data_IF_079901234085
#
_entry.id   IF_079901234085
#
_cell.length_a   1.000
_cell.length_b   1.000
_cell.length_c   1.000
_cell.angle_alpha   90.00
_cell.angle_beta   90.00
_cell.angle_gamma   90.00
#
_symmetry.space_group_name_H-M   'P 1'
#
loop_
_entity.id
_entity.type
_entity.pdbx_description
1 polymer ?
#
# COMPACT_ATOMS: atom_id res chain seq x y z
N UNK A 1 -81.14 27.44 22.78
CA UNK A 1 -80.47 26.16 22.56
C UNK A 1 -79.59 25.52 21.97
N UNK A 2 -78.30 24.92 22.50
CA UNK A 2 -77.50 25.16 23.33
C UNK A 2 -76.02 25.83 23.03
N UNK A 3 -75.28 26.78 23.64
CA UNK A 3 -74.19 26.56 23.21
C UNK A 3 -72.84 25.83 23.78
N UNK A 4 -71.86 25.40 22.86
CA UNK A 4 -70.88 24.05 23.17
C UNK A 4 -69.53 24.98 22.92
N UNK A 5 -68.36 25.33 23.67
CA UNK A 5 -67.70 26.45 23.97
C UNK A 5 -66.12 25.85 23.19
N UNK A 6 -65.41 26.57 22.41
CA UNK A 6 -64.53 26.55 22.21
C UNK A 6 -63.21 26.58 23.75
N UNK A 7 -63.10 25.45 24.51
CA UNK A 7 -61.94 25.46 25.13
C UNK A 7 -61.30 24.08 25.58
N UNK A 8 -60.66 23.05 24.17
CA UNK A 8 -60.10 22.56 24.34
C UNK A 8 -59.16 21.87 23.35
N UNK A 9 -58.46 23.14 22.65
CA UNK A 9 -57.52 23.15 21.79
C UNK A 9 -55.91 23.65 22.01
N UNK A 10 -56.52 24.55 23.44
CA UNK A 10 -54.76 25.23 23.80
C UNK A 10 -53.93 25.04 24.38
N UNK A 11 -54.68 23.48 24.82
CA UNK A 11 -53.38 22.81 26.14
C UNK A 11 -52.59 21.71 25.66
N UNK A 12 -51.95 21.70 24.73
CA UNK A 12 -50.89 21.06 24.54
C UNK A 12 -49.85 21.39 23.57
N UNK A 13 -49.53 22.48 23.54
CA UNK A 13 -48.82 22.92 21.92
C UNK A 13 -47.70 23.68 23.28
N UNK A 14 -47.60 23.55 24.73
CA UNK A 14 -46.46 24.42 25.39
C UNK A 14 -45.00 23.89 25.99
N UNK A 15 -44.73 22.55 25.41
CA UNK A 15 -43.97 22.05 25.59
C UNK A 15 -42.42 21.83 24.53
N UNK A 16 -43.02 22.31 23.52
CA UNK A 16 -41.71 21.82 22.27
C UNK A 16 -41.49 23.13 21.43
N UNK A 17 -40.98 24.31 21.88
CA UNK A 17 -40.62 25.32 21.45
C UNK A 17 -39.13 25.29 21.72
N UNK A 18 -38.23 24.45 21.49
CA UNK A 18 -36.46 24.42 21.24
C UNK A 18 -36.53 25.44 19.96
N UNK A 19 -36.30 26.47 20.31
CA UNK A 19 -36.16 27.73 18.95
C UNK A 19 -35.14 27.01 17.77
N UNK A 20 -35.10 26.81 16.52
CA UNK A 20 -34.64 26.51 15.77
C UNK A 20 -33.18 26.86 15.61
N UNK A 21 -33.07 27.62 16.54
CA UNK A 21 -31.64 28.88 16.64
C UNK A 21 -30.88 27.46 17.68
N UNK A 22 -31.38 27.01 18.86
CA UNK A 22 -31.10 26.41 19.85
C UNK A 22 -30.85 25.05 19.35
N UNK A 23 -31.40 24.99 18.38
CA UNK A 23 -31.53 23.23 17.63
C UNK A 23 -30.30 23.46 16.50
N UNK A 24 -29.99 24.17 16.36
CA UNK A 24 -29.08 24.41 15.60
C UNK A 24 -27.91 24.86 16.26
N UNK A 25 -27.24 25.17 17.20
CA UNK A 25 -26.36 25.50 17.87
C UNK A 25 -25.69 23.73 19.42
N UNK A 26 -26.72 23.06 18.87
CA UNK A 26 -26.44 21.92 19.55
C UNK A 26 -26.20 21.43 18.45
N UNK A 27 -26.47 21.02 17.64
CA UNK A 27 -25.92 20.39 16.20
C UNK A 27 -24.78 20.33 15.53
N UNK A 28 -24.27 21.90 15.90
CA UNK A 28 -23.11 22.51 15.58
C UNK A 28 -21.99 21.46 17.05
N UNK A 29 -22.13 21.27 18.01
CA UNK A 29 -21.56 20.47 19.28
C UNK A 29 -21.70 19.11 18.37
N UNK A 30 -22.25 18.62 18.07
CA UNK A 30 -22.11 17.27 17.40
C UNK A 30 -22.16 17.09 16.17
N UNK A 31 -22.01 18.21 15.42
CA UNK A 31 -20.80 18.07 13.86
C UNK A 31 -19.61 18.56 14.14
N UNK A 32 -18.61 16.87 13.38
CA UNK A 32 -17.03 17.58 13.37
C UNK A 32 -16.88 18.40 12.20
N UNK A 33 -17.39 19.98 12.83
CA UNK A 33 -16.60 21.54 11.78
C UNK A 33 -15.72 21.61 12.09
N UNK A 34 -14.94 22.43 11.37
CA UNK A 34 -13.74 22.97 11.82
C UNK A 34 -14.05 24.13 13.35
N UNK A 35 -14.98 24.70 12.93
CA UNK A 35 -15.27 25.79 14.03
C UNK A 35 -15.23 24.98 15.29
N UNK A 36 -15.69 23.81 15.84
CA UNK A 36 -15.96 22.77 16.62
C UNK A 36 -14.37 22.34 17.37
N UNK A 37 -13.56 22.26 15.88
CA UNK A 37 -12.19 21.89 16.40
C UNK A 37 -11.34 22.74 16.54
N UNK A 38 -11.51 23.63 16.00
CA UNK A 38 -10.83 25.40 16.84
C UNK A 38 -11.21 25.49 18.28
N UNK A 39 -12.43 25.10 18.95
CA UNK A 39 -13.24 25.36 19.99
C UNK A 39 -12.92 24.42 20.82
N UNK A 40 -12.63 22.91 20.35
CA UNK A 40 -11.80 22.28 20.81
C UNK A 40 -10.37 22.57 21.74
N UNK A 41 -9.58 22.63 20.34
CA UNK A 41 -7.93 23.33 20.89
C UNK A 41 -7.60 23.95 21.60
N UNK A 42 -8.75 25.35 21.63
CA UNK A 42 -8.77 26.38 22.61
C UNK A 42 -8.78 26.11 23.85
N UNK A 43 -10.36 25.02 24.05
CA UNK A 43 -10.53 24.73 25.61
C UNK A 43 -9.66 23.66 25.69
N UNK A 44 -8.83 22.55 24.92
CA UNK A 44 -8.42 21.29 25.66
C UNK A 44 -7.01 21.73 24.77
N UNK A 45 -5.88 21.35 25.44
CA UNK A 45 -4.74 21.16 25.27
C UNK A 45 -4.30 19.98 24.37
N UNK A 46 -3.91 19.98 23.10
CA UNK A 46 -3.77 18.98 22.20
C UNK A 46 -2.01 18.55 22.81
N UNK A 47 -1.90 17.21 22.49
CA UNK A 47 -0.42 16.61 22.92
C UNK A 47 0.48 17.24 22.24
N UNK A 48 1.85 17.84 22.52
CA UNK A 48 2.48 17.93 21.70
C UNK A 48 2.96 16.93 20.72
N UNK A 49 3.14 16.54 19.10
CA UNK A 49 3.73 15.77 18.37
C UNK A 49 5.23 15.00 19.25
N UNK A 50 5.17 14.08 19.51
CA UNK A 50 6.71 13.04 19.37
C UNK A 50 7.97 13.78 18.75
N UNK A 51 8.94 13.03 19.25
CA UNK A 51 10.15 13.78 18.37
C UNK A 51 10.15 13.50 17.40
N UNK A 52 9.80 12.12 17.04
CA UNK A 52 9.88 11.12 15.44
C UNK A 52 8.97 11.46 14.42
N UNK A 53 7.44 12.28 15.14
CA UNK A 53 7.03 13.17 13.86
C UNK A 53 6.82 14.52 13.72
N UNK A 54 7.73 14.64 14.55
CA UNK A 54 8.28 16.65 14.61
C UNK A 54 9.43 16.38 13.96
N UNK A 55 10.45 15.64 13.77
CA UNK A 55 11.71 15.96 12.88
C UNK A 55 11.54 15.23 11.89
N UNK A 56 11.16 13.81 11.45
CA UNK A 56 10.39 13.21 10.22
C UNK A 56 11.85 12.74 9.79
N UNK A 57 13.06 12.18 10.13
CA UNK A 57 14.23 11.77 9.95
C UNK A 57 14.64 10.18 9.67
N UNK A 58 15.91 9.78 9.28
CA UNK A 58 16.06 8.19 9.12
C UNK A 58 16.22 7.74 10.76
N UNK A 59 16.25 8.71 11.76
CA UNK A 59 16.33 8.40 12.90
C UNK A 59 15.43 8.60 14.34
N UNK A 60 14.25 9.55 13.33
CA UNK A 60 12.80 9.99 14.34
C UNK A 60 12.47 9.91 13.27
N UNK A 61 11.16 8.56 12.62
CA UNK A 61 10.61 8.98 11.84
C UNK A 61 9.00 8.43 12.63
N UNK A 62 8.15 8.48 12.51
CA UNK A 62 7.07 8.27 12.90
C UNK A 62 5.98 8.65 11.83
N UNK A 63 4.72 8.39 12.38
CA UNK A 63 3.08 8.53 11.44
C UNK A 63 2.53 9.42 12.26
N UNK A 64 2.05 10.57 11.16
CA UNK A 64 0.75 11.52 12.52
C UNK A 64 -0.35 11.16 11.70
N UNK A 65 -1.30 10.91 12.59
CA UNK A 65 -2.64 10.07 12.31
C UNK A 65 -3.36 11.42 13.33
N UNK A 66 -4.68 11.33 12.93
CA UNK A 66 -5.37 12.14 13.70
C UNK A 66 -5.64 11.18 14.87
N UNK A 67 -5.42 12.06 15.93
CA UNK A 67 -5.54 11.06 17.46
C UNK A 67 -7.57 10.96 17.78
N UNK A 68 -7.59 9.98 18.48
CA UNK A 68 -9.07 9.67 19.02
C UNK A 68 -9.68 10.58 19.72
N UNK A 69 -9.49 12.42 19.89
CA UNK A 69 -9.99 13.30 20.56
C UNK A 69 -11.51 13.34 19.42
N UNK A 70 -12.67 14.04 20.39
CA UNK A 70 -13.80 13.98 19.76
C UNK A 70 -13.39 15.07 17.87
N UNK A 71 -13.72 14.55 17.53
CA UNK A 71 -14.25 15.05 15.92
C UNK A 71 -12.37 14.71 15.37
N UNK A 72 -11.19 13.84 15.95
CA UNK A 72 -10.74 13.61 15.53
C UNK A 72 -9.49 15.51 15.17
N UNK A 73 -9.56 16.03 15.85
CA UNK A 73 -9.03 17.91 16.03
C UNK A 73 -7.79 17.95 15.97
N UNK A 74 -7.39 17.04 17.40
CA UNK A 74 -5.46 16.72 17.61
C UNK A 74 -5.08 15.75 16.94
N UNK A 75 -3.75 15.86 16.52
CA UNK A 75 -2.71 15.14 15.77
C UNK A 75 -2.16 14.38 17.11
N UNK A 76 -1.59 12.68 16.62
CA UNK A 76 -1.05 12.42 17.48
C UNK A 76 0.28 11.29 16.54
N UNK A 77 1.36 11.06 17.27
CA UNK A 77 2.09 10.03 16.41
C UNK A 77 2.21 9.09 16.91
N UNK A 78 2.45 7.93 15.81
CA UNK A 78 2.73 6.30 16.05
C UNK A 78 3.99 6.34 16.23
N UNK A 79 4.86 6.22 16.53
CA UNK A 79 6.53 5.94 16.21
C UNK A 79 6.68 4.41 15.76
N UNK A 80 7.70 4.67 14.41
CA UNK A 80 8.23 3.45 14.00
C UNK A 80 9.18 2.72 14.93
N UNK A 81 8.73 1.55 15.03
CA UNK A 81 9.32 0.78 16.05
C UNK A 81 10.36 0.06 14.75
N UNK A 82 11.33 -0.58 15.19
CA UNK A 82 12.80 -0.80 14.85
C UNK A 82 12.76 -2.90 14.28
N UNK A 83 13.51 -2.85 14.18
CA UNK A 83 13.86 -4.77 14.20
C UNK A 83 14.00 -5.02 15.36
N UNK A 84 13.47 -6.02 15.92
CA UNK A 84 13.29 -6.71 17.02
C UNK A 84 12.59 -5.78 18.31
N UNK A 85 12.25 -4.92 18.22
CA UNK A 85 11.45 -4.01 19.02
C UNK A 85 10.07 -4.96 18.96
N UNK A 86 9.37 -4.73 20.64
CA UNK A 86 8.31 -5.24 20.85
C UNK A 86 7.29 -4.69 19.95
N UNK A 87 6.17 -5.36 19.62
CA UNK A 87 4.92 -4.64 18.73
C UNK A 87 3.79 -5.60 19.33
N UNK A 88 2.86 -4.89 18.96
CA UNK A 88 1.33 -5.57 19.17
C UNK A 88 0.48 -5.79 17.89
N UNK A 89 0.12 -7.34 17.70
CA UNK A 89 -0.46 -8.14 16.34
C UNK A 89 -1.93 -7.77 16.24
N UNK A 90 -2.43 -6.54 17.51
CA UNK A 90 -3.39 -6.44 17.79
C UNK A 90 -4.79 -7.05 18.20
N UNK A 91 -5.67 -6.95 19.19
CA UNK A 91 -6.75 -8.02 19.72
C UNK A 91 -7.82 -6.82 20.12
N UNK A 92 -9.40 -7.87 20.28
CA UNK A 92 -9.82 -7.01 20.93
C UNK A 92 -9.82 -6.60 22.46
N UNK A 93 -9.83 -5.13 22.99
CA UNK A 93 -9.83 -5.14 24.19
C UNK A 93 -7.85 -4.66 24.25
N UNK A 94 -7.08 -4.52 23.74
CA UNK A 94 -5.97 -4.49 23.49
C UNK A 94 -5.79 -2.88 23.40
N UNK A 95 -4.82 -2.06 24.21
CA UNK A 95 -4.51 -0.90 24.37
C UNK A 95 -4.10 0.04 22.67
N UNK A 96 -4.32 0.85 22.05
CA UNK A 96 -3.60 1.50 20.99
C UNK A 96 -2.16 1.83 20.61
N UNK A 97 -1.56 0.76 20.03
CA UNK A 97 -0.19 0.53 20.19
C UNK A 97 0.31 1.87 20.13
N UNK A 98 1.38 2.03 20.52
CA UNK A 98 2.04 3.28 21.19
C UNK A 98 3.15 3.64 19.57
N UNK A 99 3.51 2.60 18.85
CA UNK A 99 4.14 2.31 17.58
C UNK A 99 3.60 1.39 17.12
N UNK A 100 4.04 1.39 15.67
CA UNK A 100 3.83 0.27 14.43
C UNK A 100 5.31 -0.08 14.11
N UNK A 101 4.93 -1.16 13.56
CA UNK A 101 6.61 -1.73 12.53
C UNK A 101 7.12 -0.54 11.74
N UNK A 102 8.10 -0.08 11.61
CA UNK A 102 8.56 0.74 10.41
C UNK A 102 8.54 0.20 8.94
N UNK A 103 9.20 0.96 8.63
CA UNK A 103 9.01 0.42 6.85
C UNK A 103 9.47 -0.69 6.56
N UNK A 104 8.88 -1.54 5.66
CA UNK A 104 9.67 -2.89 5.74
C UNK A 104 9.59 -3.83 6.67
N UNK A 105 9.03 -3.49 7.83
CA UNK A 105 9.15 -4.52 9.14
C UNK A 105 7.52 -4.68 9.28
N UNK A 106 7.43 -6.06 9.69
CA UNK A 106 5.86 -5.89 10.39
C UNK A 106 6.00 -6.95 11.67
N UNK A 107 4.72 -6.90 12.38
CA UNK A 107 4.27 -7.47 14.16
C UNK A 107 4.22 -9.19 13.57
N UNK A 108 5.32 -9.88 14.32
CA UNK A 108 5.05 -11.21 14.25
C UNK A 108 5.45 -12.20 15.50
N UNK A 109 4.61 -13.16 15.91
CA UNK A 109 5.14 -13.72 16.94
C UNK A 109 6.14 -14.63 16.37
N UNK A 110 7.35 -14.80 16.53
CA UNK A 110 8.56 -15.70 15.96
C UNK A 110 8.17 -17.65 16.69
N UNK A 111 8.60 -18.20 16.34
CA UNK A 111 8.28 -19.73 16.76
C UNK A 111 9.50 -19.75 17.85
N UNK A 112 8.39 -19.71 18.78
CA UNK A 112 9.33 -20.06 20.32
C UNK A 112 8.84 -18.48 21.16
N UNK A 113 8.55 -17.41 20.62
CA UNK A 113 8.61 -16.48 21.45
C UNK A 113 7.17 -16.01 21.96
N UNK A 114 7.25 -15.86 23.23
CA UNK A 114 5.87 -15.25 23.79
C UNK A 114 4.81 -13.91 23.33
N UNK A 115 5.68 -13.11 22.78
CA UNK A 115 5.59 -11.71 22.56
C UNK A 115 6.29 -11.65 21.24
N UNK A 116 5.36 -10.70 20.16
CA UNK A 116 5.31 -10.62 18.98
C UNK A 116 6.48 -9.23 18.83
N UNK A 117 7.38 -9.44 17.78
CA UNK A 117 8.34 -8.50 17.75
C UNK A 117 8.03 -7.84 16.34
N UNK A 118 8.83 -6.82 15.71
CA UNK A 118 8.74 -6.25 14.58
C UNK A 118 10.45 -7.13 13.95
N UNK A 119 9.74 -7.66 12.50
CA UNK A 119 10.57 -9.07 11.97
C UNK A 119 10.40 -8.39 10.33
N UNK A 120 11.15 -8.32 9.21
CA UNK A 120 11.15 -8.13 7.96
C UNK A 120 10.37 -9.77 7.58
N UNK A 121 10.08 -9.66 6.40
CA UNK A 121 9.69 -10.81 5.61
C UNK A 121 10.84 -11.75 6.11
N UNK A 122 10.17 -13.25 5.68
CA UNK A 122 11.33 -14.21 6.16
C UNK A 122 12.89 -14.39 5.24
N UNK A 123 12.94 -13.08 4.10
CA UNK A 123 14.24 -12.69 3.48
C UNK A 123 15.04 -11.45 3.15
N UNK A 124 14.03 -10.79 4.75
CA UNK A 124 14.56 -9.00 4.81
C UNK A 124 14.38 -8.37 3.59
N UNK A 125 13.32 -8.39 2.58
CA UNK A 125 13.68 -7.72 1.44
C UNK A 125 11.90 -7.32 1.31
N UNK A 126 12.00 -5.92 0.69
CA UNK A 126 10.63 -5.13 0.29
C UNK A 126 10.26 -6.45 -0.58
N UNK A 127 8.63 -6.48 -0.42
CA UNK A 127 7.79 -7.64 -1.41
C UNK A 127 7.00 -6.55 -2.27
N UNK A 128 6.14 -7.03 -2.51
CA UNK A 128 5.14 -6.33 -3.32
C UNK A 128 4.15 -5.20 -2.44
N UNK A 129 3.48 -4.28 -3.04
CA UNK A 129 3.39 -3.00 -2.27
C UNK A 129 3.73 -1.45 -3.57
N UNK A 130 2.73 -1.28 -4.62
CA UNK A 130 3.15 0.13 -5.19
C UNK A 130 2.43 1.37 -5.27
N UNK A 131 1.20 1.02 -4.00
CA UNK A 131 0.24 2.03 -3.72
C UNK A 131 1.18 3.64 -3.33
N UNK A 132 1.21 4.82 -3.82
CA UNK A 132 1.46 5.99 -3.23
C UNK A 132 1.23 6.15 -2.29
N UNK A 133 1.98 6.79 -1.48
CA UNK A 133 2.25 6.77 0.16
C UNK A 133 1.09 8.06 0.20
N UNK A 134 -0.13 7.96 1.12
CA UNK A 134 -1.09 9.11 1.38
C UNK A 134 -1.39 8.44 2.72
N UNK A 135 -1.80 9.44 3.26
CA UNK A 135 -2.21 9.93 4.40
C UNK A 135 -2.61 8.74 5.57
N UNK A 136 -3.39 8.22 4.92
CA UNK A 136 -4.61 7.12 5.26
C UNK A 136 -3.90 5.68 4.96
N UNK A 137 -2.91 5.67 3.88
CA UNK A 137 -2.39 4.14 3.45
C UNK A 137 -2.24 3.37 4.21
N UNK A 138 -1.57 3.63 5.36
CA UNK A 138 -1.00 2.79 6.40
C UNK A 138 -2.33 2.16 7.38
N UNK A 139 -3.24 2.78 8.02
CA UNK A 139 -4.35 2.12 8.20
C UNK A 139 -4.82 0.68 7.26
N UNK A 140 -4.77 0.58 5.71
CA UNK A 140 -5.13 -0.50 5.33
C UNK A 140 -4.01 -0.87 4.77
N UNK A 141 -3.01 -0.51 4.39
CA UNK A 141 -1.90 -1.94 4.00
C UNK A 141 -1.61 -2.37 5.13
N UNK A 142 -1.44 -3.81 5.71
CA UNK A 142 -1.21 -4.63 6.04
C UNK A 142 -0.40 -5.69 4.77
N UNK A 143 0.05 -5.91 3.90
CA UNK A 143 0.60 -6.58 3.31
C UNK A 143 0.22 -7.86 3.57
N UNK A 144 -0.55 -8.27 3.72
CA UNK A 144 -0.57 -10.09 4.43
C UNK A 144 -0.86 -10.74 3.10
N UNK A 145 -1.68 -10.23 1.83
CA UNK A 145 -1.78 -10.63 1.02
C UNK A 145 -0.22 -11.19 -0.29
N UNK A 146 0.23 -10.32 0.02
CA UNK A 146 1.58 -9.73 -0.58
C UNK A 146 2.81 -10.90 0.19
N UNK A 147 2.45 -11.01 1.52
CA UNK A 147 3.20 -11.66 1.87
C UNK A 147 3.29 -13.42 1.70
N UNK A 148 1.89 -13.55 1.90
CA UNK A 148 1.93 -14.72 1.52
C UNK A 148 1.98 -15.38 -0.04
N UNK A 149 1.84 -14.46 -0.53
CA UNK A 149 2.03 -14.95 -2.43
C UNK A 149 4.03 -14.97 -2.41
N UNK A 150 4.54 -13.70 -1.34
CA UNK A 150 5.54 -14.54 -1.39
C UNK A 150 6.26 -15.74 -0.95
N UNK A 151 5.94 -15.83 -0.17
CA UNK A 151 5.63 -17.07 0.83
C UNK A 151 5.27 -18.59 -0.03
N UNK A 152 3.94 -18.26 -0.52
CA UNK A 152 3.79 -19.24 -1.79
C UNK A 152 5.26 -20.09 -2.39
N UNK A 153 5.40 -18.87 -2.91
CA UNK A 153 6.85 -18.70 -3.94
C UNK A 153 8.07 -19.28 -3.75
N UNK A 154 7.88 -19.07 -2.14
CA UNK A 154 9.59 -19.38 -1.90
C UNK A 154 9.13 -20.88 -1.32
N UNK A 155 7.99 -21.34 -0.66
CA UNK A 155 8.07 -22.42 -0.26
C UNK A 155 7.47 -23.68 -1.49
N UNK A 156 6.81 -23.23 -2.62
CA UNK A 156 6.24 -24.58 -3.30
C UNK A 156 8.17 -24.70 -4.12
N UNK A 157 8.73 -23.62 -3.95
CA UNK A 157 10.26 -23.64 -4.79
C UNK A 157 10.02 -23.90 -5.92
N UNK A 158 8.93 -23.26 -7.02
CA UNK A 158 8.44 -23.83 -7.94
C UNK A 158 9.14 -22.91 -9.27
N UNK A 159 9.57 -23.63 -10.20
CA UNK A 159 10.41 -22.86 -11.34
C UNK A 159 9.21 -22.56 -12.29
N UNK A 160 8.02 -22.68 -12.10
CA UNK A 160 6.82 -22.35 -12.70
C UNK A 160 5.78 -21.06 -11.89
N UNK A 161 5.22 -20.35 -12.81
CA UNK A 161 4.20 -19.28 -12.29
C UNK A 161 3.64 -20.08 -10.82
N UNK A 162 3.72 -19.08 -10.00
CA UNK A 162 2.31 -19.91 -8.73
C UNK A 162 0.93 -19.15 -9.28
N UNK A 163 0.11 -19.24 -8.50
CA UNK A 163 -1.78 -18.77 -8.79
C UNK A 163 -1.50 -18.26 -7.09
N UNK A 164 -2.27 -17.29 -6.77
CA UNK A 164 -2.04 -17.38 -4.99
C UNK A 164 -3.52 -16.42 -5.56
N UNK A 165 -3.74 -16.30 -4.18
CA UNK A 165 -4.84 -14.90 -4.29
C UNK A 165 -4.34 -13.69 -4.84
N UNK A 166 -5.66 -12.92 -5.45
CA UNK A 166 -4.87 -11.71 -6.11
C UNK A 166 -4.80 -10.89 -4.54
N UNK A 167 -3.83 -9.75 -4.96
CA UNK A 167 -3.37 -8.41 -3.69
C UNK A 167 -4.16 -7.59 -4.53
N UNK A 168 -4.37 -6.17 -3.99
CA UNK A 168 -4.59 -4.74 -4.66
C UNK A 168 -2.71 -4.12 -4.59
N UNK A 169 -3.19 -2.91 -4.77
CA UNK A 169 -1.82 -1.99 -5.16
C UNK A 169 -1.16 -2.14 -3.64
N UNK A 170 -2.08 -1.78 -2.92
CA UNK A 170 -1.15 -1.88 -1.35
C UNK A 170 -1.18 -3.45 -0.65
N UNK A 171 -0.69 -4.38 -1.56
CA UNK A 171 -0.24 -5.48 -0.96
C UNK A 171 -1.44 -5.94 -0.01
N UNK A 172 -2.80 -5.61 -0.02
CA UNK A 172 -3.51 -6.54 1.00
C UNK A 172 -4.29 -7.59 -0.11
N UNK A 173 -5.49 -8.49 0.33
CA UNK A 173 -6.18 -8.96 -0.55
C UNK A 173 -7.53 -8.17 -1.16
N UNK A 174 -7.44 -8.42 -2.96
CA UNK A 174 -8.46 -7.91 -3.21
C UNK A 174 -9.63 -8.43 -2.43
N UNK A 175 -10.50 -7.43 -2.36
CA UNK A 175 -11.91 -8.11 -1.60
C UNK A 175 -12.89 -8.53 -2.25
N UNK A 176 -12.65 -8.80 -3.62
CA UNK A 176 -13.35 -9.74 -4.76
C UNK A 176 -11.97 -10.87 -5.26
N UNK A 177 -12.18 -12.41 -4.69
CA UNK A 177 -11.43 -13.37 -5.32
C UNK A 177 -12.57 -14.23 -5.83
N UNK A 178 -11.92 -15.11 -7.02
CA UNK A 178 -12.61 -16.08 -7.67
C UNK A 178 -11.51 -17.27 -8.38
N UNK A 179 -12.06 -18.40 -8.61
CA UNK A 179 -11.79 -19.68 -8.94
C UNK A 179 -12.29 -20.41 -9.65
N UNK A 180 -12.20 -19.88 -11.18
CA UNK A 180 -12.79 -20.30 -12.22
C UNK A 180 -13.91 -19.19 -12.28
N UNK A 181 -15.34 -19.78 -12.34
CA UNK A 181 -16.60 -19.42 -12.50
C UNK A 181 -16.89 -18.45 -10.82
N UNK A 182 -16.32 -19.01 -9.91
CA UNK A 182 -16.89 -19.27 -8.36
C UNK A 182 -15.94 -18.04 -8.13
N UNK A 183 -16.71 -17.19 -7.03
CA UNK A 183 -15.87 -15.72 -6.64
C UNK A 183 -17.11 -15.96 -5.46
N UNK A 184 -16.05 -15.06 -4.42
CA UNK A 184 -16.52 -14.87 -3.08
C UNK A 184 -15.89 -13.14 -2.44
N UNK A 185 -16.65 -12.36 -1.98
CA UNK A 185 -15.82 -11.48 -1.56
C UNK A 185 -15.25 -11.87 0.10
N UNK A 186 -14.01 -11.11 -0.06
CA UNK A 186 -12.96 -11.75 1.92
C UNK A 186 -12.69 -10.55 2.22
N UNK A 187 -12.11 -11.00 3.66
CA UNK A 187 -11.71 -9.44 4.44
C UNK A 187 -10.50 -8.89 3.49
N UNK A 188 -10.21 -7.88 3.62
CA UNK A 188 -8.62 -7.39 2.80
C UNK A 188 -7.45 -7.45 3.66
N UNK A 189 -8.12 -7.62 4.38
CA UNK A 189 -6.80 -7.83 5.91
C UNK A 189 -6.32 -9.58 6.32
N UNK A 190 -7.49 -10.19 5.70
CA UNK A 190 -7.16 -11.68 6.54
C UNK A 190 -7.43 -12.91 4.79
N UNK A 191 -8.10 -12.49 4.25
CA UNK A 191 -8.31 -13.01 3.28
C UNK A 191 -9.45 -14.26 3.45
N UNK A 192 -10.66 -13.60 4.73
CA UNK A 192 -11.65 -14.68 5.13
C UNK A 192 -12.79 -14.52 4.49
N UNK A 193 -13.27 -15.31 3.91
CA UNK A 193 -14.84 -15.41 3.14
C UNK A 193 -15.82 -14.38 3.97
N UNK A 194 -16.43 -13.32 3.26
CA UNK A 194 -17.26 -12.26 4.20
C UNK A 194 -18.85 -12.55 3.52
N UNK A 195 -18.40 -13.03 2.40
CA UNK A 195 -19.92 -13.74 1.41
C UNK A 195 -19.89 -15.05 1.12
N UNK A 196 -21.40 -15.99 0.87
CA UNK A 196 -21.26 -16.72 0.21
C UNK A 196 -20.43 -16.77 -1.40
N UNK A 197 -19.77 -18.06 -1.54
CA UNK A 197 -19.57 -18.12 -2.54
C UNK A 197 -20.92 -18.45 -3.76
N UNK A 198 -20.57 -17.21 -4.92
CA UNK A 198 -21.43 -17.56 -6.19
C UNK A 198 -20.77 -17.77 -7.37
N UNK A 199 -21.50 -18.46 -8.17
CA UNK A 199 -21.48 -18.56 -9.59
C UNK A 199 -21.62 -17.24 -10.63
N UNK A 200 -20.61 -16.32 -11.08
CA UNK A 200 -20.58 -15.25 -11.47
C UNK A 200 -20.64 -15.29 -13.33
N UNK A 201 -21.28 -16.72 -13.32
CA UNK A 201 -21.60 -16.61 -15.16
C UNK A 201 -22.48 -15.55 -15.84
N UNK A 202 -22.98 -14.23 -14.90
CA UNK A 202 -23.90 -13.30 -15.44
C UNK A 202 -23.28 -11.91 -15.47
N UNK A 203 -21.67 -11.88 -14.51
CA UNK A 203 -21.14 -10.90 -14.25
C UNK A 203 -20.73 -10.62 -12.65
N UNK A 204 -19.99 -10.00 -12.30
CA UNK A 204 -19.28 -9.83 -11.00
C UNK A 204 -20.01 -8.51 -10.10
N UNK A 205 -21.00 -7.88 -10.87
CA UNK A 205 -21.71 -6.84 -9.77
C UNK A 205 -22.87 -7.32 -9.32
N UNK A 206 -23.24 -8.81 -8.92
CA UNK A 206 -24.07 -9.33 -7.76
C UNK A 206 -23.23 -9.69 -6.82
N UNK A 207 -21.88 -9.14 -6.82
CA UNK A 207 -20.90 -9.54 -5.64
C UNK A 207 -21.48 -8.45 -4.77
N UNK A 208 -21.22 -7.86 -3.21
CA UNK A 208 -21.54 -6.97 -2.54
C UNK A 208 -20.13 -6.08 -2.55
N UNK A 209 -18.81 -6.94 -2.52
CA UNK A 209 -17.43 -6.20 -3.12
C UNK A 209 -17.17 -5.70 -4.21
N UNK A 210 -18.16 -5.81 -5.31
CA UNK A 210 -17.97 -4.95 -6.16
C UNK A 210 -17.87 -3.85 -7.00
N UNK A 211 -16.45 -3.20 -6.73
CA UNK A 211 -16.24 -1.69 -7.36
C UNK A 211 -16.09 -1.39 -8.46
N UNK A 212 -16.58 -0.92 -9.56
CA UNK A 212 -16.35 -0.45 -10.95
C UNK A 212 -15.39 0.28 -11.11
N UNK A 213 -14.79 0.55 -10.33
CA UNK A 213 -13.81 1.29 -10.40
C UNK A 213 -12.26 0.68 -10.53
N UNK A 214 -12.55 -0.71 -9.72
CA UNK A 214 -11.26 -1.77 -9.85
C UNK A 214 -11.19 -2.68 -10.69
N UNK A 215 -12.76 -3.23 -10.63
CA UNK A 215 -12.99 -4.76 -10.98
C UNK A 215 -14.20 -4.52 -12.29
N UNK A 216 -13.72 -5.18 -13.62
CA UNK A 216 -14.49 -5.09 -14.55
C UNK A 216 -15.78 -6.04 -14.38
N UNK A 217 -17.00 -5.85 -14.90
CA UNK A 217 -18.28 -6.16 -14.46
C UNK A 217 -18.03 -7.85 -15.70
N UNK A 218 -17.45 -8.13 -16.62
CA UNK A 218 -17.60 -8.97 -17.49
C UNK A 218 -16.06 -10.51 -17.02
N UNK A 219 -15.00 -10.00 -16.64
CA UNK A 219 -13.98 -11.41 -16.39
C UNK A 219 -14.08 -10.77 -15.29
N UNK A 220 -13.44 -11.53 -13.96
CA UNK A 220 -12.43 -11.49 -12.92
C UNK A 220 -10.93 -11.18 -13.42
N UNK A 221 -10.11 -12.01 -14.34
CA UNK A 221 -9.12 -12.69 -14.57
C UNK A 221 -8.51 -10.74 -15.44
N UNK A 222 -7.25 -10.41 -15.15
CA UNK A 222 -6.49 -9.53 -15.72
C UNK A 222 -6.18 -9.78 -16.90
N UNK A 223 -5.38 -9.03 -17.82
CA UNK A 223 -4.92 -8.96 -19.14
C UNK A 223 -3.24 -10.07 -18.65
N UNK A 224 -2.52 -9.17 -17.84
CA UNK A 224 -1.35 -9.85 -17.55
C UNK A 224 -1.98 -11.99 -17.16
N UNK A 225 -2.60 -11.84 -16.26
CA UNK A 225 -2.99 -13.36 -15.37
C UNK A 225 -3.45 -14.26 -16.39
N UNK A 226 -4.13 -13.89 -17.75
CA UNK A 226 -4.67 -14.63 -18.93
C UNK A 226 -3.35 -14.77 -19.26
N UNK A 227 -2.08 -14.19 -19.55
CA UNK A 227 -0.53 -13.85 -20.58
C UNK A 227 -0.35 -15.71 -19.75
N UNK A 228 -0.35 -15.15 -17.86
CA UNK A 228 0.43 -15.96 -17.34
C UNK A 228 0.01 -17.60 -17.05
N UNK A 229 -1.55 -17.61 -17.13
CA UNK A 229 -2.41 -18.91 -17.21
C UNK A 229 -1.59 -19.53 -18.58
N UNK A 230 -1.67 -19.09 -19.86
CA UNK A 230 -1.43 -19.08 -21.36
C UNK A 230 0.11 -19.46 -20.71
N UNK A 231 0.66 -19.38 -20.49
CA UNK A 231 2.25 -19.59 -19.72
C UNK A 231 2.35 -21.19 -19.16
N UNK A 232 1.26 -21.23 -18.10
CA UNK A 232 1.10 -22.55 -17.22
C UNK A 232 0.94 -23.40 -18.02
N UNK A 233 -0.39 -23.08 -19.05
CA UNK A 233 -0.72 -24.44 -19.87
C UNK A 233 0.48 -24.45 -20.95
N UNK A 234 1.06 -23.85 -21.62
CA UNK A 234 1.44 -24.26 -22.39
C UNK A 234 3.59 -24.88 -22.21
N UNK A 235 3.63 -24.59 -20.78
CA UNK A 235 4.57 -24.96 -19.97
C UNK A 235 4.13 -26.31 -19.25
N UNK A 236 2.74 -26.87 -19.12
CA UNK A 236 2.58 -28.38 -18.65
C UNK A 236 2.21 -29.11 -20.05
N UNK A 237 1.77 -28.58 -21.13
CA UNK A 237 1.90 -29.83 -22.33
C UNK A 237 3.19 -29.66 -23.07
N UNK A 238 4.55 -28.79 -22.77
CA UNK A 238 5.79 -28.89 -22.94
C UNK A 238 6.24 -29.99 -22.14
N UNK A 239 5.95 -30.00 -21.17
CA UNK A 239 6.25 -31.08 -20.07
C UNK A 239 6.21 -32.20 -19.86
N UNK A 240 4.78 -32.76 -20.64
CA UNK A 240 4.15 -33.57 -20.77
C UNK A 240 4.87 -34.76 -22.09
N UNK A 241 5.51 -33.83 -23.11
CA UNK A 241 6.58 -34.17 -24.22
C UNK A 241 7.88 -34.42 -23.63
N UNK A 242 8.21 -34.87 -22.90
CA UNK A 242 9.40 -34.59 -21.97
C UNK A 242 10.35 -33.50 -22.20
N UNK A 243 10.14 -32.37 -22.95
CA UNK A 243 10.47 -31.48 -23.19
C UNK A 243 11.38 -30.48 -22.00
N UNK A 244 12.46 -29.99 -21.39
CA UNK A 244 12.89 -29.51 -20.69
C UNK A 244 12.53 -28.00 -20.83
N UNK A 245 11.54 -27.81 -20.37
CA UNK A 245 11.41 -25.81 -20.41
C UNK A 245 12.41 -25.22 -19.51
N UNK A 246 13.41 -24.79 -20.55
CA UNK A 246 14.54 -23.74 -19.93
C UNK A 246 14.04 -22.41 -20.24
N UNK A 247 13.70 -21.48 -19.05
CA UNK A 247 13.53 -20.22 -18.76
C UNK A 247 12.27 -19.54 -18.66
N UNK A 248 12.13 -19.69 -17.61
CA UNK A 248 10.89 -18.86 -17.23
C UNK A 248 11.59 -18.38 -15.30
N UNK A 249 12.13 -17.59 -15.71
CA UNK A 249 13.19 -16.97 -14.25
C UNK A 249 12.63 -16.00 -13.50
N UNK A 250 11.68 -15.88 -14.35
CA UNK A 250 10.60 -14.47 -13.78
C UNK A 250 9.33 -14.39 -13.68
N UNK A 251 8.36 -14.40 -12.77
CA UNK A 251 7.12 -13.72 -13.21
C UNK A 251 6.75 -12.83 -13.90
N UNK A 252 5.83 -12.67 -15.03
CA UNK A 252 5.76 -11.47 -15.64
C UNK A 252 4.64 -11.08 -15.07
N UNK A 253 4.01 -11.34 -13.64
CA UNK A 253 2.78 -10.53 -12.86
C UNK A 253 3.00 -10.63 -11.75
N UNK A 254 2.71 -8.92 -11.61
CA UNK A 254 2.86 -8.68 -9.75
C UNK A 254 1.71 -9.78 -9.34
N UNK A 255 1.53 -10.17 -8.12
CA UNK A 255 0.28 -10.51 -7.14
C UNK A 255 -0.87 -9.71 -7.41
N UNK A 256 -1.07 -8.37 -7.68
CA UNK A 256 -2.21 -7.80 -7.97
C UNK A 256 -2.69 -8.26 -9.07
N UNK A 257 -1.80 -9.14 -10.19
CA UNK A 257 -2.22 -9.26 -11.62
C UNK A 257 -2.22 -8.02 -12.61
N UNK A 258 -1.43 -6.94 -12.46
CA UNK A 258 -0.91 -6.38 -13.08
C UNK A 258 0.59 -7.00 -13.75
N UNK A 259 0.82 -6.32 -14.86
CA UNK A 259 2.14 -6.68 -15.40
C UNK A 259 3.41 -6.44 -14.45
N UNK A 260 4.49 -7.09 -14.10
CA UNK A 260 6.00 -7.26 -13.58
C UNK A 260 6.74 -6.17 -14.07
N UNK A 261 7.45 -5.31 -13.37
CA UNK A 261 8.23 -3.86 -13.57
C UNK A 261 9.29 -4.59 -14.55
N UNK A 262 9.42 -5.02 -15.17
CA UNK A 262 10.84 -5.60 -15.62
C UNK A 262 9.62 -6.31 -17.02
N UNK A 263 10.12 -6.24 -18.25
CA UNK A 263 9.19 -6.95 -19.43
C UNK A 263 10.80 -7.07 -20.54
N UNK A 264 10.74 -7.91 -21.23
CA UNK A 264 11.19 -8.56 -22.27
C UNK A 264 10.62 -8.01 -23.45
N UNK A 265 11.54 -6.85 -24.30
CA UNK A 265 11.33 -6.84 -25.61
C UNK A 265 10.98 -8.19 -26.54
N UNK A 266 9.71 -8.33 -27.48
CA UNK A 266 9.21 -9.10 -28.09
C UNK A 266 10.06 -9.25 -29.15
N UNK A 267 11.48 -8.88 -29.26
CA UNK A 267 12.60 -9.44 -30.33
C UNK A 267 13.68 -9.82 -29.21
N UNK A 268 13.22 -10.13 -28.18
CA UNK A 268 14.36 -10.65 -27.34
C UNK A 268 15.70 -10.06 -26.65
N UNK A 269 15.60 -8.64 -27.41
CA UNK A 269 16.84 -7.84 -27.50
C UNK A 269 17.12 -6.63 -26.37
N UNK A 270 16.49 -6.68 -25.79
CA UNK A 270 16.45 -5.71 -24.48
C UNK A 270 15.23 -5.80 -23.45
N UNK A 271 15.77 -5.47 -22.04
CA UNK A 271 14.60 -5.33 -21.19
C UNK A 271 14.59 -3.81 -20.94
N UNK A 272 12.99 -3.82 -20.56
CA UNK A 272 12.72 -2.33 -20.33
C UNK A 272 11.82 -2.19 -19.35
N UNK A 273 11.59 -0.99 -18.65
CA UNK A 273 10.96 -0.72 -17.43
C UNK A 273 9.37 -0.59 -17.86
N UNK A 274 8.39 -1.32 -17.81
CA UNK A 274 7.07 -1.22 -17.83
C UNK A 274 5.94 -0.53 -16.71
N UNK A 275 5.06 0.23 -16.87
CA UNK A 275 4.08 0.07 -16.58
C UNK A 275 2.99 -0.73 -15.79
N UNK A 276 1.88 -0.71 -15.07
CA UNK A 276 0.89 -1.75 -15.01
C UNK A 276 0.33 -2.34 -15.70
N UNK A 277 -0.03 -1.66 -16.93
CA UNK A 277 -0.55 -2.46 -18.08
C UNK A 277 0.28 -2.58 -19.26
N UNK A 278 1.37 -2.97 -18.30
CA UNK A 278 2.94 -3.52 -19.41
C UNK A 278 3.02 -2.31 -20.45
N UNK A 279 3.10 -1.08 -20.72
CA UNK A 279 3.60 -0.09 -21.53
C UNK A 279 5.15 0.36 -21.67
N UNK A 280 6.02 0.29 -22.01
CA UNK A 280 7.17 0.98 -21.61
C UNK A 280 7.60 2.58 -21.06
N UNK A 281 7.84 2.01 -19.73
CA UNK A 281 8.24 3.47 -18.80
C UNK A 281 9.19 4.36 -19.63
N UNK A 282 9.22 5.60 -20.35
CA UNK A 282 10.11 6.80 -20.55
C UNK A 282 11.36 5.77 -21.20
N UNK A 283 13.06 6.00 -21.18
CA UNK A 283 13.62 4.78 -21.87
C UNK A 283 14.45 4.13 -20.91
N UNK A 284 14.04 3.70 -19.78
CA UNK A 284 14.56 2.97 -18.88
C UNK A 284 14.89 1.26 -19.54
N UNK A 285 16.14 1.27 -19.75
CA UNK A 285 15.74 -0.38 -20.57
C UNK A 285 17.31 -0.67 -20.62
N UNK A 286 17.70 -1.88 -21.05
CA UNK A 286 19.21 -2.43 -21.03
C UNK A 286 19.15 -3.85 -21.63
N UNK A 287 20.04 -3.74 -22.50
CA UNK A 287 20.52 -5.42 -23.39
C UNK A 287 20.70 -6.27 -22.37
N UNK A 288 20.07 -7.08 -22.65
CA UNK A 288 20.24 -9.00 -22.58
C UNK A 288 21.28 -8.86 -21.42
N UNK A 289 22.61 -9.06 -22.26
CA UNK A 289 23.20 -9.47 -22.06
C UNK A 289 24.26 -8.47 -21.85
N UNK A 290 23.50 -7.39 -20.50
CA UNK A 290 24.59 -6.44 -20.70
C UNK A 290 24.41 -5.97 -18.64
N UNK A 291 25.83 -5.84 -18.18
CA UNK A 291 25.71 -5.55 -16.50
C UNK A 291 24.79 -4.50 -16.15
N UNK A 292 23.97 -3.55 -17.00
CA UNK A 292 22.53 -2.62 -16.25
C UNK A 292 21.43 -4.06 -16.73
N UNK A 293 21.52 -4.80 -17.63
CA UNK A 293 20.37 -6.11 -17.26
C UNK A 293 20.60 -7.02 -15.99
N UNK A 294 21.81 -7.15 -15.94
CA UNK A 294 21.69 -8.29 -14.47
C UNK A 294 21.01 -7.37 -12.98
N UNK A 295 21.65 -6.14 -12.99
CA UNK A 295 21.19 -5.22 -11.77
C UNK A 295 19.70 -4.90 -12.00
N UNK A 296 19.23 -5.14 -12.99
CA UNK A 296 18.00 -3.85 -13.46
C UNK A 296 16.72 -4.49 -12.25
N UNK A 297 15.74 -3.67 -11.74
CA UNK A 297 14.99 -3.93 -10.97
C UNK A 297 13.58 -3.23 -10.82
N UNK A 298 14.07 -1.74 -12.11
CA UNK A 298 12.56 -0.92 -12.65
C UNK A 298 12.04 -0.54 -11.44
N UNK A 299 12.30 -0.30 -10.18
CA UNK A 299 11.92 0.10 -8.71
C UNK A 299 11.45 1.25 -8.81
N UNK A 300 12.70 2.31 -9.56
CA UNK A 300 12.70 3.87 -9.52
C UNK A 300 11.26 4.35 -10.64
N UNK A 301 11.77 3.60 -12.01
CA UNK A 301 11.04 4.16 -13.06
C UNK A 301 9.69 3.84 -12.78
N UNK A 302 8.87 2.68 -11.78
CA UNK A 302 7.85 2.47 -11.85
C UNK A 302 7.03 3.74 -10.83
N UNK A 303 8.08 3.87 -9.67
CA UNK A 303 7.65 4.78 -8.44
C UNK A 303 7.67 6.28 -8.88
N UNK A 304 8.27 6.55 -9.97
CA UNK A 304 8.25 7.71 -11.03
C UNK A 304 6.92 7.80 -11.93
N UNK A 305 6.78 6.88 -12.82
CA UNK A 305 5.43 6.86 -12.91
C UNK A 305 4.00 7.32 -12.00
N UNK A 306 3.90 6.07 -11.57
CA UNK A 306 2.99 6.39 -9.75
C UNK A 306 2.78 7.94 -9.68
N UNK A 307 4.00 8.33 -9.52
CA UNK A 307 4.34 9.68 -8.73
C UNK A 307 3.92 10.89 -9.33
N UNK A 308 4.02 11.10 -11.10
CA UNK A 308 3.45 11.55 -12.14
C UNK A 308 2.27 11.27 -12.51
N UNK A 309 1.51 10.33 -12.20
CA UNK A 309 0.12 9.72 -12.36
C UNK A 309 -0.77 10.67 -11.25
N UNK A 310 -0.68 10.42 -10.21
CA UNK A 310 -0.86 11.52 -9.15
C UNK A 310 -0.36 12.73 -8.70
N UNK A 311 -0.07 13.09 -9.40
CA UNK A 311 0.80 14.71 -9.84
C UNK A 311 1.36 15.05 -8.40
N UNK A 312 2.06 14.20 -8.33
CA UNK A 312 2.74 14.29 -7.14
C UNK A 312 4.29 15.72 -7.77
N UNK A 313 4.31 16.58 -7.08
CA UNK A 313 5.19 17.67 -7.26
C UNK A 313 6.95 16.75 -7.16
N UNK A 314 7.16 16.31 -6.44
CA UNK A 314 8.04 15.13 -6.07
C UNK A 314 8.43 14.41 -6.81
N UNK A 315 9.44 13.71 -7.67
CA UNK A 315 9.26 12.55 -8.07
C UNK A 315 10.82 12.39 -8.52
N UNK A 316 11.42 10.86 -8.11
CA UNK A 316 12.98 10.54 -7.93
C UNK A 316 13.28 10.57 -9.23
N UNK A 317 15.03 10.95 -9.51
CA UNK A 317 15.50 10.67 -10.50
C UNK A 317 15.86 8.85 -10.66
N UNK A 318 16.04 8.46 -11.35
CA UNK A 318 16.23 6.89 -11.65
C UNK A 318 17.46 6.75 -12.77
N UNK A 319 18.36 5.60 -12.34
CA UNK A 319 19.11 5.17 -13.11
C UNK A 319 18.68 4.99 -14.52
N UNK A 320 19.66 4.26 -15.92
CA UNK A 320 19.16 3.95 -17.04
C UNK A 320 18.68 2.93 -17.02
N UNK A 321 18.81 2.15 -16.08
CA UNK A 321 18.26 0.59 -15.69
C UNK A 321 16.89 0.97 -14.86
N UNK A 322 16.32 1.92 -15.08
CA UNK A 322 15.17 2.37 -13.85
C UNK A 322 15.36 1.99 -12.44
N UNK A 323 16.62 1.65 -11.85
CA UNK A 323 17.03 1.53 -10.23
C UNK A 323 16.77 3.17 -9.76
N UNK A 324 16.83 3.23 -8.84
CA UNK A 324 17.10 4.18 -7.87
C UNK A 324 18.63 4.51 -7.58
N UNK A 325 18.94 5.91 -7.49
CA UNK A 325 20.33 6.25 -7.75
C UNK A 325 20.43 6.60 -5.93
N UNK A 326 21.77 5.94 -5.60
CA UNK A 326 22.24 6.11 -4.33
C UNK A 326 22.19 7.38 -3.51
N UNK A 327 22.09 8.56 -4.14
CA UNK A 327 21.95 9.66 -4.11
C UNK A 327 20.77 10.47 -4.27
N UNK A 328 20.25 11.02 -3.65
CA UNK A 328 19.12 11.74 -3.48
C UNK A 328 19.11 13.30 -3.45
N UNK A 329 18.63 14.46 -3.86
CA UNK A 329 19.25 16.05 -3.32
C UNK A 329 17.43 16.53 -3.50
N UNK A 330 16.61 16.85 -2.39
CA UNK A 330 15.56 17.62 -2.34
C UNK A 330 15.56 18.91 -1.90
N UNK A 331 15.08 20.33 -2.09
CA UNK A 331 14.79 21.26 -1.79
C UNK A 331 16.30 21.63 -0.88
N UNK A 332 17.54 21.84 -1.06
CA UNK A 332 18.50 22.11 -0.99
C UNK A 332 19.37 20.80 -0.27
N UNK A 333 18.40 19.23 0.42
CA UNK A 333 19.36 18.32 1.04
C UNK A 333 19.57 17.62 0.65
N UNK A 334 20.53 16.49 0.87
CA UNK A 334 20.51 15.45 0.03
C UNK A 334 20.89 14.29 1.12
N UNK A 335 20.75 12.87 0.57
CA UNK A 335 20.61 12.08 1.70
C UNK A 335 21.12 10.33 0.59
N UNK A 336 21.41 9.31 1.23
CA UNK A 336 21.82 8.30 0.47
C UNK A 336 20.28 7.34 0.55
N UNK A 337 20.26 7.27 -0.26
CA UNK A 337 18.88 5.79 -0.53
C UNK A 337 19.27 4.41 -1.39
N UNK A 338 18.73 3.67 -0.57
CA UNK A 338 18.52 2.27 -0.66
C UNK A 338 18.00 2.23 -1.90
N UNK A 339 18.32 0.33 -2.27
CA UNK A 339 17.45 0.07 -3.93
C UNK A 339 15.89 -0.14 -3.62
N UNK A 340 15.09 0.21 -2.71
CA UNK A 340 13.55 0.65 -2.68
C UNK A 340 13.09 1.75 -2.38
N UNK A 341 14.34 3.01 -2.72
CA UNK A 341 13.65 4.46 -3.06
C UNK A 341 13.94 5.21 -0.95
N UNK A 342 14.37 3.86 -0.22
CA UNK A 342 14.26 4.82 1.41
C UNK A 342 15.74 5.51 1.63
N UNK A 343 15.25 6.44 2.10
CA UNK A 343 16.35 7.26 2.85
C UNK A 343 17.39 6.04 4.19
N UNK A 344 18.57 6.57 3.63
CA UNK A 344 19.59 5.91 4.48
C UNK A 344 20.31 7.01 5.01
N UNK A 345 20.35 6.87 6.18
CA UNK A 345 21.08 8.10 7.07
C UNK A 345 20.62 9.33 7.05
N UNK A 346 21.74 10.28 7.54
CA UNK A 346 21.08 11.52 8.30
C UNK A 346 21.70 12.59 6.86
N UNK A 347 20.79 13.14 6.14
CA UNK A 347 20.69 14.09 5.17
C UNK A 347 21.44 15.34 5.51
N UNK A 348 22.18 16.20 4.73
CA UNK A 348 23.45 16.93 4.50
C UNK A 348 22.93 18.19 3.69
N UNK A 349 23.01 19.26 3.73
CA UNK A 349 22.80 20.37 2.52
C UNK A 349 23.50 20.29 2.06
N UNK A 350 23.09 20.58 0.54
CA UNK A 350 23.66 20.11 -0.66
C UNK A 350 25.12 20.85 -1.33
N UNK A 351 25.61 21.51 -0.92
CA UNK A 351 26.83 22.27 -0.42
C UNK A 351 27.95 20.85 0.36
N UNK A 352 26.93 20.35 1.24
CA UNK A 352 27.83 19.10 1.98
C UNK A 352 27.67 17.59 1.72
N UNK A 353 27.16 17.70 0.45
CA UNK A 353 27.02 15.84 -0.05
C UNK A 353 28.07 15.44 -0.23
N UNK A 354 29.45 15.83 -0.26
CA UNK A 354 30.55 14.83 -0.10
C UNK A 354 30.72 14.11 0.87
N UNK A 355 30.31 14.44 1.95
CA UNK A 355 30.40 13.62 3.18
C UNK A 355 29.37 13.07 3.74
N UNK A 356 27.83 12.52 2.65
CA UNK A 356 27.34 11.39 2.71
C UNK A 356 28.46 9.75 2.29
N UNK A 357 27.82 9.03 3.44
CA UNK A 357 28.94 7.67 2.78
C UNK A 357 28.44 7.67 1.60
N UNK A 358 27.30 7.23 0.77
CA UNK A 358 26.88 7.03 -0.68
C UNK A 358 27.61 7.96 -1.88
N UNK A 359 28.50 9.16 -1.32
CA UNK A 359 28.75 9.71 -2.61
C UNK A 359 30.11 9.65 -2.91
N UNK A 360 29.74 9.23 -4.33
CA UNK A 360 30.60 8.98 -5.39
C UNK A 360 31.07 9.74 -6.55
N UNK A 361 31.36 10.96 -6.89
CA UNK A 361 31.85 11.47 -7.88
C UNK A 361 31.02 11.58 -8.80
N UNK A 362 29.77 11.42 -8.65
CA UNK A 362 28.56 11.35 -10.19
C UNK A 362 28.52 9.78 -10.41
N UNK A 363 28.96 8.78 -9.69
CA UNK A 363 28.49 7.67 -10.06
C UNK A 363 27.95 6.82 -9.22
N UNK A 364 26.45 7.13 -9.29
CA UNK A 364 24.99 7.34 -8.40
C UNK A 364 24.04 5.93 -8.55
N UNK A 365 24.45 5.09 -9.75
CA UNK A 365 23.81 4.10 -10.29
C UNK A 365 24.56 3.06 -10.09
N UNK A 366 24.30 2.15 -9.24
CA UNK A 366 24.91 0.77 -8.88
C UNK A 366 24.66 0.01 -9.96
N UNK A 367 25.88 -0.29 -11.06
CA UNK A 367 25.72 -1.26 -12.15
C UNK A 367 26.72 -2.65 -11.39
N UNK A 368 26.92 -3.16 -9.79
CA UNK A 368 27.60 -3.64 -9.00
C UNK A 368 26.83 -5.33 -9.40
#
# INVERSE_FOLDING_TARGET
MFRLSNALVLGLLSLATVTLAQQLELAKNYVCTEDFCDNYRESNECDALKTACRVQNATHNGIIFPSATPCSCCKTCVENLKLGDDCSVGGLGYPVPAGICGPGLYCKVAEGDEHPTCQPNEEGKRIFGEAVHTASIQISMRCECSRLAAKARTLLNSQYPVLTSRCDSKGSFDQLQCVDDMCVCVDMHTGRPTSDLRNVTRGLSALPCFDKRLHENTTYLRDCENVKITQIYDISEYATEDYNVLEFERDICQPDGFYDRIQLHPTGGYLYCSDRDGAPIENYRAPVNSRLATTMNCKCARARKLLIDSKSLEVPECCPNGNYKRLACRRGECYCVDEDGGQVGVERPEKDKQRLPCYNEGDYCPVS
#
